data_IF_041291849526
#
_entry.id   IF_041291849526
#
_cell.length_a   1.000
_cell.length_b   1.000
_cell.length_c   1.000
_cell.angle_alpha   90.00
_cell.angle_beta   90.00
_cell.angle_gamma   90.00
#
_symmetry.space_group_name_H-M   'P 1'
#
loop_
_entity.id
_entity.type
_entity.pdbx_description
1 polymer ?
#
# COMPACT_ATOMS: atom_id res chain seq x y z
N UNK A 1 -29.30 -0.81 1.35
CA UNK A 1 -28.74 -1.88 1.15
C UNK A 1 -27.06 -1.66 1.11
N UNK A 2 -26.51 -2.85 1.41
CA UNK A 2 -24.93 -2.50 0.67
C UNK A 2 -25.06 -2.28 -0.85
N UNK A 3 -23.84 -1.53 -0.99
CA UNK A 3 -24.20 -0.99 -3.20
C UNK A 3 -22.42 -1.97 -3.25
N UNK A 4 -23.09 -2.82 -4.08
CA UNK A 4 -21.76 -3.59 -4.97
C UNK A 4 -21.39 -2.27 -6.44
N UNK A 5 -19.73 -2.02 -6.29
CA UNK A 5 -19.40 -1.63 -7.16
C UNK A 5 -18.62 -2.54 -8.32
N UNK A 6 -18.22 -3.59 -8.11
CA UNK A 6 -18.17 -4.40 -9.02
C UNK A 6 -18.88 -4.78 -9.80
N UNK A 7 -20.28 -4.73 -9.69
CA UNK A 7 -21.66 -5.02 -10.22
C UNK A 7 -22.05 -4.28 -11.07
N UNK A 8 -22.20 -3.55 -12.02
CA UNK A 8 -22.35 -2.24 -13.24
C UNK A 8 -23.73 -2.96 -12.69
N UNK A 9 -24.39 -4.09 -13.03
CA UNK A 9 -25.60 -4.04 -13.32
C UNK A 9 -26.46 -4.05 -12.68
N UNK A 10 -26.07 -3.66 -11.69
CA UNK A 10 -26.72 -3.55 -9.29
C UNK A 10 -26.47 -2.57 -9.47
N UNK A 11 -25.54 -1.78 -9.81
CA UNK A 11 -24.98 -0.72 -8.74
C UNK A 11 -25.98 0.53 -9.23
N UNK A 12 -26.24 1.00 -10.45
CA UNK A 12 -27.27 2.10 -11.15
C UNK A 12 -28.49 1.66 -9.44
N UNK A 13 -29.00 0.36 -9.76
CA UNK A 13 -30.41 0.48 -8.43
C UNK A 13 -30.26 0.59 -7.34
N UNK A 14 -29.23 0.00 -7.15
CA UNK A 14 -28.69 0.35 -5.28
C UNK A 14 -27.91 1.27 -5.36
N UNK A 15 -27.59 2.42 -6.19
CA UNK A 15 -27.34 3.84 -5.92
C UNK A 15 -28.81 4.59 -5.84
N UNK A 16 -29.67 4.14 -6.83
CA UNK A 16 -31.14 4.91 -6.60
C UNK A 16 -31.75 4.67 -5.54
N UNK A 17 -31.85 4.17 -4.74
CA UNK A 17 -32.54 3.28 -3.40
C UNK A 17 -31.62 4.11 -2.35
N UNK A 18 -30.90 3.76 -2.66
CA UNK A 18 -29.59 4.44 -1.40
C UNK A 18 -30.23 5.86 -1.76
N UNK A 19 -30.05 7.16 -3.01
CA UNK A 19 -30.48 8.49 -3.07
C UNK A 19 -31.69 8.82 -2.81
N UNK A 20 -32.72 7.64 -2.67
CA UNK A 20 -33.85 8.09 -2.96
C UNK A 20 -35.03 9.16 -2.09
N UNK A 21 -34.27 9.25 -0.62
CA UNK A 21 -34.68 9.94 0.10
C UNK A 21 -33.90 11.81 -0.56
N UNK A 22 -33.31 11.92 -1.48
CA UNK A 22 -32.76 13.31 -1.93
C UNK A 22 -33.72 13.62 -3.49
N UNK A 23 -34.93 12.74 -3.60
CA UNK A 23 -35.24 12.95 -4.88
C UNK A 23 -34.67 13.11 -6.02
N UNK A 24 -33.50 12.65 -6.56
CA UNK A 24 -32.91 12.81 -7.34
C UNK A 24 -33.31 11.81 -8.86
N UNK A 25 -33.06 12.49 -9.89
CA UNK A 25 -33.59 11.66 -11.34
C UNK A 25 -32.39 10.36 -11.46
N UNK A 26 -32.81 9.32 -11.91
CA UNK A 26 -32.15 8.18 -13.12
C UNK A 26 -30.78 8.89 -13.79
N UNK A 27 -30.99 9.75 -14.68
CA UNK A 27 -30.26 10.86 -15.28
C UNK A 27 -29.15 11.76 -14.40
N UNK A 28 -29.64 11.97 -13.21
CA UNK A 28 -28.44 12.71 -12.34
C UNK A 28 -27.79 11.33 -11.56
N UNK A 29 -27.95 10.69 -11.62
CA UNK A 29 -27.09 9.21 -10.15
C UNK A 29 -26.48 8.51 -11.58
N UNK A 30 -26.58 8.79 -12.80
CA UNK A 30 -25.96 7.76 -14.24
C UNK A 30 -25.15 9.31 -14.37
N UNK A 31 -25.17 10.50 -14.18
CA UNK A 31 -23.86 11.67 -14.50
C UNK A 31 -22.94 11.14 -13.28
N UNK A 32 -23.78 11.56 -11.61
CA UNK A 32 -22.99 11.47 -10.42
C UNK A 32 -21.66 10.17 -10.55
N UNK A 33 -21.99 8.68 -11.32
CA UNK A 33 -21.35 7.92 -11.30
C UNK A 33 -20.41 8.00 -12.21
N UNK A 34 -20.62 8.57 -13.84
CA UNK A 34 -20.24 8.54 -14.32
C UNK A 34 -18.63 9.92 -14.06
N UNK A 35 -19.33 10.65 -13.56
CA UNK A 35 -18.07 12.09 -12.48
C UNK A 35 -17.23 11.26 -11.68
N UNK A 36 -18.02 10.18 -11.22
CA UNK A 36 -17.05 9.47 -9.73
C UNK A 36 -15.73 8.49 -10.51
N UNK A 37 -16.64 7.94 -11.16
CA UNK A 37 -15.56 6.96 -12.11
C UNK A 37 -14.34 7.50 -13.10
N UNK A 38 -14.69 8.72 -13.47
CA UNK A 38 -13.36 9.26 -14.14
C UNK A 38 -12.75 10.40 -12.96
N UNK A 39 -12.82 10.96 -12.07
CA UNK A 39 -12.53 11.26 -10.95
C UNK A 39 -11.58 10.09 -10.14
N UNK A 40 -11.67 8.76 -10.11
CA UNK A 40 -10.92 7.72 -9.83
C UNK A 40 -10.11 7.40 -10.44
N UNK A 41 -10.49 7.25 -11.89
CA UNK A 41 -9.44 6.87 -13.08
C UNK A 41 -8.49 7.60 -13.01
N UNK A 42 -8.65 9.18 -13.19
CA UNK A 42 -7.85 10.48 -13.00
C UNK A 42 -7.01 10.41 -11.67
N UNK A 43 -7.35 10.32 -10.60
CA UNK A 43 -6.57 9.90 -9.49
C UNK A 43 -5.57 8.49 -9.20
N UNK A 44 -6.13 7.50 -9.72
CA UNK A 44 -5.05 6.17 -9.91
C UNK A 44 -3.80 6.97 -11.33
N UNK A 45 -4.64 6.74 -12.16
CA UNK A 45 -3.28 7.21 -13.10
C UNK A 45 -2.54 8.61 -12.77
N UNK A 46 -2.68 9.53 -12.00
CA UNK A 46 -1.73 10.72 -11.36
C UNK A 46 -1.01 10.03 -10.42
N UNK A 47 -1.73 8.85 -9.76
CA UNK A 47 -0.62 8.14 -8.76
C UNK A 47 0.54 7.08 -9.44
N UNK A 48 0.39 6.50 -10.43
CA UNK A 48 0.59 5.71 -11.48
C UNK A 48 1.94 6.95 -11.91
N UNK A 49 1.67 7.71 -12.69
CA UNK A 49 2.46 8.79 -13.20
C UNK A 49 3.65 9.45 -12.21
N UNK A 50 3.46 9.35 -11.65
CA UNK A 50 4.30 10.17 -10.00
C UNK A 50 5.19 8.91 -9.69
N UNK A 51 4.45 7.53 -9.61
CA UNK A 51 5.67 6.30 -9.14
C UNK A 51 6.52 6.15 -10.28
N UNK A 52 6.27 6.50 -11.57
CA UNK A 52 6.93 6.01 -13.00
C UNK A 52 7.98 7.34 -12.52
N UNK A 53 7.79 8.47 -12.64
CA UNK A 53 8.57 9.52 -12.60
C UNK A 53 9.87 9.26 -11.40
N UNK A 54 9.30 8.77 -10.27
CA UNK A 54 10.09 8.66 -8.83
C UNK A 54 10.86 7.44 -9.40
N UNK A 55 10.39 5.83 -9.93
CA UNK A 55 11.23 5.01 -9.65
C UNK A 55 12.03 5.17 -11.32
N UNK A 56 12.13 5.94 -12.24
CA UNK A 56 12.60 6.28 -13.41
C UNK A 56 14.29 6.79 -12.47
N UNK A 57 14.12 7.76 -11.40
CA UNK A 57 15.36 8.50 -10.66
C UNK A 57 15.61 8.02 -9.83
N UNK A 58 15.29 7.03 -9.46
CA UNK A 58 15.42 6.08 -8.15
C UNK A 58 16.77 6.00 -8.13
N UNK A 59 17.98 6.56 -9.13
CA UNK A 59 19.42 6.49 -8.88
C UNK A 59 19.64 7.68 -7.65
N UNK A 60 18.84 8.63 -7.62
CA UNK A 60 19.12 10.05 -6.57
C UNK A 60 18.73 9.73 -5.61
N UNK A 61 18.00 8.40 -5.18
CA UNK A 61 18.06 8.36 -3.67
C UNK A 61 18.63 7.51 -2.91
N UNK A 62 19.88 7.38 -1.67
CA UNK A 62 19.83 6.75 -1.23
C UNK A 62 19.02 5.71 -0.27
N UNK A 63 17.96 6.26 -0.24
CA UNK A 63 17.02 5.91 0.97
C UNK A 63 15.70 5.65 0.76
N UNK A 64 15.34 4.40 0.05
CA UNK A 64 13.39 4.48 -0.49
C UNK A 64 12.99 3.56 0.76
N UNK A 65 11.87 3.90 1.38
CA UNK A 65 10.99 2.79 1.84
C UNK A 65 9.92 2.70 1.62
N UNK A 66 9.32 1.92 0.78
CA UNK A 66 7.79 1.35 0.45
C UNK A 66 7.28 1.24 1.61
N UNK A 67 6.16 1.65 1.81
CA UNK A 67 4.97 1.55 2.83
C UNK A 67 3.59 0.88 2.53
N UNK A 68 3.94 -0.44 2.76
CA UNK A 68 2.69 -1.55 2.25
C UNK A 68 2.03 -1.98 3.30
N UNK A 69 0.45 -1.92 2.49
CA UNK A 69 -0.48 -2.04 3.79
C UNK A 69 -1.75 -1.66 3.19
N UNK A 70 -2.63 -1.34 3.92
CA UNK A 70 -3.71 -0.92 3.26
C UNK A 70 -4.15 0.54 3.47
N UNK A 71 -4.61 1.26 2.50
CA UNK A 71 -4.35 2.82 2.78
C UNK A 71 -4.78 3.59 3.22
N UNK A 72 -5.67 3.35 4.23
CA UNK A 72 -5.71 3.74 5.39
C UNK A 72 -4.59 3.81 7.14
N UNK A 73 -3.51 2.62 6.37
CA UNK A 73 -2.58 1.93 7.45
C UNK A 73 -1.57 3.08 7.01
N UNK A 74 -1.54 3.14 5.73
CA UNK A 74 -0.13 4.18 4.92
C UNK A 74 -0.66 5.79 4.67
N UNK A 75 -1.62 5.79 4.57
CA UNK A 75 -1.45 6.89 3.95
C UNK A 75 -2.57 7.99 5.03
N UNK A 76 -3.19 7.50 5.99
CA UNK A 76 -4.07 8.20 6.93
C UNK A 76 -2.88 9.19 8.13
N UNK A 77 -2.61 10.27 8.49
CA UNK A 77 -1.95 10.40 9.08
C UNK A 77 -1.92 10.55 11.09
N UNK A 78 -3.42 9.77 10.97
CA UNK A 78 -3.42 9.73 12.51
C UNK A 78 -3.36 7.99 12.76
N UNK A 79 -3.98 7.19 12.11
CA UNK A 79 -3.70 5.56 11.52
C UNK A 79 -2.66 5.26 11.92
N UNK A 80 -1.69 5.83 10.94
CA UNK A 80 -0.32 5.37 10.29
C UNK A 80 0.54 6.49 11.53
N UNK A 81 0.10 6.95 12.31
CA UNK A 81 0.82 7.81 13.53
C UNK A 81 2.20 9.11 12.73
N UNK A 82 1.49 9.29 11.38
CA UNK A 82 2.37 10.09 10.58
C UNK A 82 3.79 9.27 10.71
N UNK A 83 3.88 8.48 9.99
CA UNK A 83 5.03 7.50 9.41
C UNK A 83 5.81 7.96 8.87
N UNK A 84 5.07 8.77 7.51
CA UNK A 84 6.17 8.79 6.34
C UNK A 84 6.91 10.39 6.50
N UNK A 85 6.18 11.27 7.37
CA UNK A 85 6.95 12.19 8.28
C UNK A 85 8.65 11.91 9.10
N UNK A 86 7.97 11.31 9.92
CA UNK A 86 8.77 9.75 10.84
C UNK A 86 10.33 9.73 10.24
N UNK A 87 9.70 8.67 8.84
CA UNK A 87 10.65 8.37 7.80
C UNK A 87 11.70 9.54 6.94
N UNK A 88 10.90 10.54 6.98
CA UNK A 88 11.41 11.96 6.28
C UNK A 88 12.59 12.19 7.48
N UNK A 89 12.58 12.21 8.83
CA UNK A 89 13.15 13.06 9.40
C UNK A 89 14.40 11.71 9.81
N UNK A 90 14.11 10.89 9.67
CA UNK A 90 15.46 9.95 9.50
C UNK A 90 16.28 9.55 8.00
N UNK A 91 15.49 10.81 7.11
CA UNK A 91 16.65 10.63 5.83
C UNK A 91 16.12 9.54 4.99
N UNK A 92 15.04 8.80 5.45
CA UNK A 92 14.33 7.83 4.35
C UNK A 92 13.36 8.50 3.73
N UNK A 93 13.27 8.35 2.22
CA UNK A 93 12.05 8.88 1.64
C UNK A 93 10.85 7.51 1.60
N UNK A 94 9.47 7.95 2.12
CA UNK A 94 8.24 7.18 2.15
C UNK A 94 7.53 7.22 0.76
N UNK A 95 7.52 5.81 0.06
CA UNK A 95 6.99 5.58 -1.13
C UNK A 95 5.54 5.15 -0.93
N UNK A 96 4.74 5.51 -0.99
CA UNK A 96 3.28 4.33 -1.05
C UNK A 96 3.26 3.37 -1.95
N UNK A 97 3.21 2.32 -1.65
CA UNK A 97 2.90 1.16 -2.61
C UNK A 97 1.61 1.18 -3.38
N UNK A 98 0.75 2.25 -3.74
CA UNK A 98 0.02 2.59 -4.92
C UNK A 98 0.50 3.14 -5.41
N UNK A 99 2.16 4.63 -5.54
CA UNK A 99 2.88 4.88 -6.93
C UNK A 99 3.30 3.47 -7.56
N UNK A 100 3.12 2.27 -7.38
CA UNK A 100 3.79 1.17 -7.93
C UNK A 100 3.32 0.33 -8.72
N UNK A 101 3.73 -0.34 -9.86
CA UNK A 101 3.28 -0.76 -11.10
C UNK A 101 2.45 -2.08 -11.10
N UNK A 102 1.57 -1.84 -10.06
CA UNK A 102 1.22 -3.07 -9.14
C UNK A 102 0.05 -4.51 -10.38
N UNK A 103 -0.61 -3.55 -11.24
CA UNK A 103 -1.84 -4.17 -11.86
C UNK A 103 -0.61 -5.06 -13.02
N UNK A 104 0.45 -4.78 -13.12
CA UNK A 104 1.67 -5.60 -14.32
C UNK A 104 2.10 -6.64 -13.32
N UNK A 105 1.55 -7.43 -11.95
CA UNK A 105 2.07 -7.99 -11.24
C UNK A 105 1.06 -9.21 -10.91
N UNK A 106 1.20 -10.38 -11.76
CA UNK A 106 0.48 -11.34 -11.30
C UNK A 106 0.54 -11.61 -10.17
N UNK A 107 -0.25 -12.47 -9.01
CA UNK A 107 -0.01 -13.27 -8.18
C UNK A 107 -0.66 -14.65 -8.23
N UNK A 108 -1.62 -14.84 -8.74
CA UNK A 108 -2.07 -15.62 -9.09
C UNK A 108 -1.64 -17.14 -9.25
N UNK A 109 -0.04 -17.34 -9.72
CA UNK A 109 1.19 -17.79 -9.81
C UNK A 109 0.82 -19.13 -8.51
N UNK A 110 1.01 -18.25 -7.68
CA UNK A 110 1.27 -18.63 -6.35
C UNK A 110 0.55 -18.69 -5.24
N UNK A 111 -0.60 -17.62 -5.48
CA UNK A 111 -1.76 -16.71 -4.48
C UNK A 111 -3.17 -17.87 -5.26
N UNK A 112 -3.15 -18.39 -5.69
CA UNK A 112 -4.33 -18.86 -6.70
C UNK A 112 -5.78 -18.31 -6.30
N UNK A 113 -5.89 -18.79 -4.47
CA UNK A 113 -7.12 -18.34 -3.86
C UNK A 113 -6.88 -16.97 -3.48
N UNK A 114 -6.51 -15.94 -3.80
CA UNK A 114 -6.07 -14.92 -2.78
C UNK A 114 -6.99 -14.02 -3.96
N UNK A 115 -8.22 -14.36 -3.69
CA UNK A 115 -9.67 -13.35 -4.14
C UNK A 115 -9.58 -11.97 -3.86
N UNK A 116 -9.09 -11.47 -2.70
CA UNK A 116 -9.17 -9.99 -2.04
C UNK A 116 -7.93 -9.33 -2.64
N UNK A 117 -8.87 -8.36 -2.99
CA UNK A 117 -7.43 -6.99 -4.24
C UNK A 117 -6.32 -6.48 -3.02
N UNK A 118 -7.06 -6.12 -1.79
CA UNK A 118 -6.17 -5.28 -0.89
C UNK A 118 -4.63 -6.59 -1.25
N UNK A 119 -5.49 -7.77 -1.09
CA UNK A 119 -4.44 -8.77 -0.38
C UNK A 119 -3.45 -8.42 -1.88
N UNK A 120 -4.09 -9.13 -3.14
CA UNK A 120 -3.55 -9.31 -4.33
C UNK A 120 -2.45 -8.25 -4.42
N UNK A 121 -3.22 -6.55 -3.98
CA UNK A 121 -1.99 -6.04 -4.13
C UNK A 121 -1.02 -5.99 -3.36
N UNK A 122 -1.24 -5.81 -1.79
CA UNK A 122 0.04 -6.30 -1.07
C UNK A 122 0.60 -7.82 -1.52
N UNK A 123 0.43 -8.52 -2.36
CA UNK A 123 1.30 -9.52 -2.45
C UNK A 123 2.38 -8.73 -4.02
N UNK A 124 1.27 -8.05 -4.71
CA UNK A 124 2.17 -7.75 -5.86
C UNK A 124 3.33 -7.04 -5.26
N UNK A 125 3.48 -5.90 -4.53
CA UNK A 125 4.20 -5.11 -4.20
C UNK A 125 5.33 -5.72 -3.34
N UNK A 126 5.21 -6.77 -2.24
CA UNK A 126 5.94 -7.95 -2.04
C UNK A 126 6.96 -8.21 -3.18
N UNK A 127 6.55 -8.62 -4.43
CA UNK A 127 7.29 -8.96 -5.17
C UNK A 127 8.01 -8.04 -6.47
N UNK A 128 7.51 -7.02 -6.16
CA UNK A 128 8.27 -5.66 -7.05
C UNK A 128 9.45 -5.73 -5.95
N UNK A 129 8.93 -4.85 -4.77
CA UNK A 129 10.12 -4.65 -3.80
C UNK A 129 11.34 -5.58 -3.39
N UNK A 130 10.96 -6.84 -3.90
CA UNK A 130 12.12 -7.84 -3.74
C UNK A 130 12.88 -8.14 -5.10
N UNK A 131 12.33 -7.41 -5.98
CA UNK A 131 12.71 -7.85 -7.28
C UNK A 131 14.02 -6.30 -7.41
N UNK A 132 13.70 -5.49 -6.66
CA UNK A 132 14.02 -4.04 -6.82
C UNK A 132 15.36 -3.83 -5.24
N UNK A 133 16.44 -3.72 -5.81
CA UNK A 133 17.71 -4.21 -4.71
C UNK A 133 17.78 -2.47 -3.90
N UNK A 134 16.81 -1.60 -4.31
CA UNK A 134 17.27 -0.20 -3.85
C UNK A 134 15.92 0.14 -2.86
N UNK A 135 14.81 -0.72 -3.28
CA UNK A 135 13.38 -0.54 -2.08
C UNK A 135 13.54 -1.10 -1.10
N UNK A 136 13.24 -0.74 0.10
CA UNK A 136 12.60 -1.55 0.62
C UNK A 136 11.82 -1.91 1.68
N UNK A 137 10.74 -2.58 2.32
CA UNK A 137 9.51 -2.74 2.61
C UNK A 137 9.37 -2.26 4.46
N UNK A 138 8.69 -1.48 4.75
CA UNK A 138 7.70 -1.25 5.93
C UNK A 138 6.26 -1.52 5.63
N UNK A 139 5.86 -2.87 6.62
CA UNK A 139 4.65 -3.64 6.55
C UNK A 139 4.10 -3.07 7.06
N UNK A 140 2.72 -1.92 7.36
CA UNK A 140 2.25 -1.49 8.17
C UNK A 140 0.63 -2.17 8.25
N UNK A 141 0.70 -2.85 9.80
CA UNK A 141 -0.73 -3.08 10.10
C UNK A 141 -1.65 -2.69 11.25
N UNK A 142 -2.60 -3.43 11.92
CA UNK A 142 -2.74 -2.96 13.33
C UNK A 142 -2.94 -4.14 13.99
N UNK A 143 -2.56 -3.91 15.35
CA UNK A 143 -2.50 -5.19 16.01
C UNK A 143 -4.05 -5.76 16.10
N UNK A 144 -4.07 -7.06 16.16
CA UNK A 144 -5.19 -7.71 16.01
C UNK A 144 -5.77 -8.02 14.37
N UNK A 145 -5.38 -7.35 14.03
CA UNK A 145 -5.95 -7.61 12.16
C UNK A 145 -5.42 -9.12 11.81
N UNK A 146 -7.10 -9.84 11.29
CA UNK A 146 -6.68 -11.15 11.10
C UNK A 146 -6.56 -11.30 9.42
N UNK A 147 -6.79 -10.16 8.89
CA UNK A 147 -6.49 -10.58 7.48
C UNK A 147 -5.32 -10.07 7.02
N UNK A 148 -4.70 -9.38 8.03
CA UNK A 148 -3.59 -8.75 8.05
C UNK A 148 -2.19 -10.27 8.21
N UNK A 149 -2.30 -10.51 9.20
CA UNK A 149 -2.09 -11.55 10.03
C UNK A 149 -2.09 -12.83 9.10
N UNK A 150 -2.49 -13.63 8.43
CA UNK A 150 -2.81 -14.01 7.07
C UNK A 150 -2.38 -13.57 6.46
N UNK A 151 -2.32 -12.31 5.63
CA UNK A 151 -1.29 -11.89 4.76
C UNK A 151 0.10 -11.60 4.44
N UNK A 152 0.67 -11.88 6.09
CA UNK A 152 2.25 -11.61 6.81
C UNK A 152 2.95 -12.84 6.23
N UNK A 153 2.39 -14.20 6.46
CA UNK A 153 2.54 -15.31 6.31
C UNK A 153 3.06 -15.27 5.02
N UNK A 154 2.40 -15.29 3.62
CA UNK A 154 2.48 -14.99 2.23
C UNK A 154 3.21 -13.91 1.92
N UNK A 155 3.77 -12.88 2.37
CA UNK A 155 4.35 -11.87 2.09
C UNK A 155 5.71 -12.45 2.69
N UNK A 156 6.19 -12.42 3.67
CA UNK A 156 7.10 -13.10 4.76
C UNK A 156 7.87 -14.38 3.27
N UNK A 157 6.92 -15.30 2.92
CA UNK A 157 7.51 -16.19 1.92
C UNK A 157 8.19 -15.41 1.00
N UNK A 158 7.35 -14.08 0.05
CA UNK A 158 7.81 -13.44 -0.96
C UNK A 158 8.99 -12.80 -0.68
N UNK A 159 9.21 -12.15 0.31
CA UNK A 159 10.66 -11.82 0.76
C UNK A 159 11.74 -12.43 1.42
N UNK A 160 11.19 -13.77 1.59
CA UNK A 160 12.33 -14.92 2.03
C UNK A 160 12.70 -15.72 0.94
N UNK A 161 12.05 -15.66 -0.71
CA UNK A 161 12.16 -16.89 -1.47
C UNK A 161 11.86 -16.24 -2.52
N UNK A 162 12.45 -15.48 -2.98
CA UNK A 162 12.83 -14.59 -4.53
C UNK A 162 13.75 -15.10 -5.02
N UNK A 163 13.99 -14.44 -6.44
CA UNK A 163 14.73 -15.12 -7.33
C UNK A 163 16.10 -14.37 -7.33
N UNK A 164 16.38 -13.98 -5.59
CA UNK A 164 17.61 -13.24 -5.46
C UNK A 164 17.90 -13.47 -4.08
N UNK A 165 18.64 -12.48 -3.53
CA UNK A 165 18.79 -12.99 -2.21
C UNK A 165 17.75 -12.59 -0.98
N UNK A 166 17.61 -13.12 0.08
CA UNK A 166 16.52 -12.78 0.98
C UNK A 166 16.53 -11.61 1.46
N UNK A 167 15.75 -10.56 1.45
CA UNK A 167 15.22 -9.48 1.58
C UNK A 167 14.72 -9.58 2.89
N UNK A 168 15.13 -8.80 4.08
CA UNK A 168 14.73 -8.19 5.02
C UNK A 168 13.60 -6.71 5.05
N UNK A 169 12.57 -7.10 6.35
CA UNK A 169 11.69 -6.14 5.81
C UNK A 169 11.32 -5.49 7.44
N UNK A 170 10.79 -4.02 7.74
CA UNK A 170 10.38 -3.97 9.38
C UNK A 170 8.67 -4.65 8.53
N UNK A 171 8.28 -5.05 10.09
CA UNK A 171 6.49 -4.94 10.38
C UNK A 171 6.16 -4.05 11.81
N UNK A 172 5.53 -2.83 10.84
CA UNK A 172 4.94 -2.25 12.20
C UNK A 172 3.60 -2.72 12.74
N UNK A 173 3.26 -2.49 13.50
CA UNK A 173 2.34 -3.66 14.16
C UNK A 173 1.67 -2.31 15.03
N UNK A 174 0.74 -1.38 14.65
CA UNK A 174 0.49 -0.65 15.23
C UNK A 174 -1.00 -1.01 16.51
N UNK A 175 -1.00 0.11 17.96
CA UNK A 175 -2.03 -0.63 18.08
C UNK A 175 -2.94 1.16 18.05
N UNK A 176 -4.06 1.02 19.57
CA UNK A 176 -3.80 2.40 20.14
C UNK A 176 -3.46 3.27 21.06
N UNK A 177 -1.75 3.09 21.21
CA UNK A 177 -1.48 3.55 21.85
C UNK A 177 -0.50 4.54 21.14
N UNK A 178 -0.61 5.95 21.35
CA UNK A 178 -0.38 7.19 21.15
C UNK A 178 0.75 7.53 21.01
N UNK A 179 1.89 6.90 21.58
CA UNK A 179 3.65 6.59 21.95
C UNK A 179 3.96 6.27 21.03
N UNK A 180 4.61 7.36 20.35
CA UNK A 180 5.81 7.82 18.93
C UNK A 180 7.12 7.11 19.24
N UNK A 181 7.51 6.88 20.63
CA UNK A 181 8.63 6.37 20.76
C UNK A 181 9.39 4.83 19.94
N UNK A 182 8.26 3.97 20.79
CA UNK A 182 8.03 2.48 19.81
C UNK A 182 8.20 2.50 18.35
N UNK A 183 7.38 3.71 17.68
CA UNK A 183 7.40 3.79 16.40
C UNK A 183 9.09 3.84 15.57
N UNK A 184 9.54 4.73 16.12
CA UNK A 184 11.15 5.58 16.09
C UNK A 184 11.95 4.51 16.36
N UNK A 185 12.13 4.09 17.43
CA UNK A 185 12.97 3.08 17.59
C UNK A 185 13.12 2.13 16.68
N UNK A 186 12.02 1.54 16.46
CA UNK A 186 12.05 0.39 15.28
C UNK A 186 12.54 0.65 13.75
N UNK A 187 11.65 2.04 13.40
CA UNK A 187 12.41 2.62 12.59
C UNK A 187 13.93 2.87 12.29
N UNK A 188 13.99 3.17 13.38
CA UNK A 188 15.99 3.74 13.46
C UNK A 188 16.50 2.08 13.26
N UNK A 189 16.27 1.21 14.61
CA UNK A 189 16.80 -0.03 14.23
C UNK A 189 17.27 -0.95 13.09
N UNK A 190 15.94 -0.42 12.43
CA UNK A 190 15.85 -1.11 11.57
C UNK A 190 16.87 -0.63 10.09
N UNK A 191 17.11 0.74 9.99
CA UNK A 191 17.95 1.36 9.10
C UNK A 191 19.01 1.38 9.18
N UNK A 192 19.58 1.19 10.77
CA UNK A 192 20.83 1.18 11.32
C UNK A 192 21.20 -0.45 10.87
N UNK A 193 20.30 -1.84 11.26
CA UNK A 193 20.38 -2.97 10.64
C UNK A 193 21.10 -2.89 9.51
N UNK A 194 20.35 -2.07 8.45
CA UNK A 194 20.18 -2.19 6.92
C UNK A 194 21.96 -1.71 6.59
N UNK A 195 22.09 -0.88 7.42
CA UNK A 195 23.62 -0.01 6.62
C UNK A 195 24.55 -1.00 7.49
N UNK A 196 24.15 -1.28 8.72
CA UNK A 196 25.63 -2.34 8.80
C UNK A 196 25.75 -3.68 8.18
N UNK A 197 24.62 -4.05 7.53
CA UNK A 197 24.60 -5.33 6.33
C UNK A 197 25.66 -4.78 5.26
N UNK A 198 25.72 -3.30 4.42
CA UNK A 198 26.30 -3.01 3.74
C UNK A 198 25.19 -2.62 2.62
N UNK A 199 23.95 -2.71 3.08
CA UNK A 199 23.29 -2.79 2.22
C UNK A 199 22.27 -1.59 1.66
N UNK A 200 22.53 -0.44 2.72
CA UNK A 200 21.88 0.55 2.59
C UNK A 200 22.70 2.16 3.37
N UNK A 201 23.48 3.04 2.57
CA UNK A 201 24.01 3.93 2.63
C UNK A 201 23.75 4.50 4.48
N UNK A 202 25.21 4.28 4.99
CA UNK A 202 24.99 5.30 6.41
C UNK A 202 24.46 6.75 6.18
N UNK A 203 23.62 6.92 7.17
CA UNK A 203 23.48 8.50 6.72
C UNK A 203 24.68 9.68 7.48
#
# INVERSE_FOLDING_TARGET
GPVDFLNRRTLLHDLRELVQPLNVSTRQVRAAMAAAEEAQRAFYAGLQAMGAEFLSSLDRWDRVAVLVGRPYNTCDPGVSMALPYKLRALGVVPLPMDCLPLEEIDVSDRFDNMYWRSGQAILAAGRFIAREPRLQAIYVTNFGCGPDSFLLSFFRRIMSSTDGSPKVYLELELDDHTADAGVNTRCEAFFDSLAAQGTWARA
#
